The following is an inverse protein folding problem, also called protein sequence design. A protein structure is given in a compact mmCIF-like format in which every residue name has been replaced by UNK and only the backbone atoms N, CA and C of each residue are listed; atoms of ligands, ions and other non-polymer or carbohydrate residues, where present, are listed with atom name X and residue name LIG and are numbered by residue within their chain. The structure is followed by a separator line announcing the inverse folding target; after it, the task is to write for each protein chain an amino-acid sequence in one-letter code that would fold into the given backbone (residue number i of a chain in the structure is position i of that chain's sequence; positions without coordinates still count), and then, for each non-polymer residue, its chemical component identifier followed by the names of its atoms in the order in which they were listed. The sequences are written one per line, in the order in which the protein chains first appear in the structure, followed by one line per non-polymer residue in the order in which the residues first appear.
data_IF_109817874666
#
_entry.id   IF_109817874666
#
_cell.length_a   1.000
_cell.length_b   1.000
_cell.length_c   1.000
_cell.angle_alpha   90.00
_cell.angle_beta   90.00
_cell.angle_gamma   90.00
#
_symmetry.space_group_name_H-M   'P 1'
#
loop_
_entity.id
_entity.type
_entity.pdbx_description
1 polymer ?
#
# COMPACT_ATOMS: atom_id res chain seq x y z
N UNK A 1 -26.62 4.83 2.70
CA UNK A 1 -27.81 4.07 2.49
C UNK A 1 -28.15 3.64 4.17
N UNK A 2 -26.69 2.52 4.25
CA UNK A 2 -27.53 1.95 5.33
C UNK A 2 -26.80 2.91 7.15
N UNK A 3 -26.02 3.46 6.98
CA UNK A 3 -26.01 4.47 8.49
C UNK A 3 -26.89 5.30 8.17
N UNK A 4 -27.35 6.02 7.31
CA UNK A 4 -28.56 6.64 7.35
C UNK A 4 -30.19 6.06 7.83
N UNK A 5 -29.98 4.99 8.20
CA UNK A 5 -31.32 4.36 8.33
C UNK A 5 -31.22 4.23 10.13
N UNK A 6 -30.20 5.22 10.87
CA UNK A 6 -29.88 4.81 12.47
C UNK A 6 -29.27 6.14 12.46
N UNK A 7 -28.60 7.24 11.88
CA UNK A 7 -28.31 8.23 11.68
C UNK A 7 -28.38 9.32 10.93
N UNK A 8 -28.25 10.90 12.01
CA UNK A 8 -28.56 11.58 10.77
C UNK A 8 -26.86 12.08 10.28
N UNK A 9 -26.92 11.36 8.63
CA UNK A 9 -25.70 11.44 7.92
C UNK A 9 -25.36 12.56 6.91
N UNK A 10 -24.33 13.36 7.27
CA UNK A 10 -24.13 14.47 6.21
C UNK A 10 -22.88 14.01 5.39
N UNK A 11 -22.79 13.69 3.99
CA UNK A 11 -21.97 12.95 3.71
C UNK A 11 -21.44 14.21 2.42
N UNK A 12 -20.18 14.61 2.43
CA UNK A 12 -19.24 15.66 1.95
C UNK A 12 -17.95 14.82 1.37
N UNK A 13 -17.92 14.36 0.54
CA UNK A 13 -17.39 13.83 -0.62
C UNK A 13 -15.88 14.23 -0.87
N UNK A 14 -15.48 15.89 -1.01
CA UNK A 14 -15.00 17.03 -1.21
C UNK A 14 -14.43 17.56 -0.21
N UNK A 15 -12.92 18.53 -0.09
CA UNK A 15 -12.22 18.92 1.02
C UNK A 15 -13.31 20.57 0.83
N UNK A 16 -13.95 21.20 -0.11
CA UNK A 16 -14.86 21.82 -0.07
C UNK A 16 -16.18 21.57 0.52
N UNK A 17 -16.78 20.97 0.30
CA UNK A 17 -17.84 20.39 1.44
C UNK A 17 -18.04 19.70 2.17
N UNK A 18 -16.44 18.74 2.72
CA UNK A 18 -16.48 18.94 4.19
C UNK A 18 -16.06 19.92 5.32
N UNK A 19 -15.24 21.26 4.27
CA UNK A 19 -15.15 22.56 5.10
C UNK A 19 -16.75 22.90 5.50
N UNK A 20 -17.54 23.00 4.25
CA UNK A 20 -18.95 23.83 4.68
C UNK A 20 -19.24 22.53 5.91
N UNK A 21 -19.67 21.55 5.57
CA UNK A 21 -20.36 20.79 6.46
C UNK A 21 -19.72 20.69 7.82
N UNK A 22 -18.65 20.56 8.27
CA UNK A 22 -17.76 21.41 9.57
C UNK A 22 -18.78 22.62 10.11
N UNK A 23 -18.56 23.54 9.44
CA UNK A 23 -18.92 25.18 9.30
C UNK A 23 -20.00 24.76 9.91
N UNK A 24 -21.45 24.13 9.35
CA UNK A 24 -22.85 24.24 9.46
C UNK A 24 -23.10 23.53 10.68
N UNK A 25 -22.45 22.34 10.50
CA UNK A 25 -22.77 21.25 11.58
C UNK A 25 -21.89 20.40 12.66
N UNK A 26 -20.78 21.25 12.63
CA UNK A 26 -19.63 20.66 13.46
C UNK A 26 -19.74 20.72 15.02
N UNK A 27 -20.15 21.81 15.37
CA UNK A 27 -21.13 21.48 16.72
C UNK A 27 -22.32 20.36 17.50
N UNK A 28 -23.01 19.48 16.16
CA UNK A 28 -23.41 18.30 16.85
C UNK A 28 -22.91 17.44 16.04
N UNK A 29 -21.68 17.34 15.74
CA UNK A 29 -21.35 16.42 15.20
C UNK A 29 -20.57 15.28 16.48
N UNK A 30 -21.31 14.15 16.37
CA UNK A 30 -20.33 13.19 17.16
C UNK A 30 -19.93 12.12 16.76
N UNK A 31 -19.73 11.58 15.33
CA UNK A 31 -18.83 10.73 14.87
C UNK A 31 -18.57 11.08 13.34
N UNK A 32 -17.41 10.75 12.94
CA UNK A 32 -16.85 11.28 11.98
C UNK A 32 -16.77 9.73 10.84
N UNK A 33 -16.95 9.88 9.79
CA UNK A 33 -16.37 8.07 9.11
C UNK A 33 -15.30 8.90 7.81
N UNK A 34 -14.23 8.42 7.92
CA UNK A 34 -13.24 8.87 6.73
C UNK A 34 -12.36 7.35 6.45
N UNK A 35 -11.31 7.71 5.93
CA UNK A 35 -10.36 7.04 5.32
C UNK A 35 -8.77 7.16 5.54
N UNK A 36 -7.91 6.38 5.73
CA UNK A 36 -6.73 6.66 5.90
C UNK A 36 -6.02 7.60 4.78
N UNK A 37 -6.48 7.92 3.63
CA UNK A 37 -5.74 9.16 2.69
C UNK A 37 -6.63 10.31 2.83
N UNK A 38 -7.57 10.17 3.14
CA UNK A 38 -8.10 11.69 3.55
C UNK A 38 -7.71 12.15 5.09
N UNK A 39 -8.20 11.16 5.90
CA UNK A 39 -7.81 11.60 7.19
C UNK A 39 -8.98 12.31 8.36
N UNK A 40 -8.34 13.01 8.97
CA UNK A 40 -8.93 14.20 10.04
C UNK A 40 -7.98 15.32 10.73
N UNK A 41 -7.90 16.20 10.51
CA UNK A 41 -7.03 16.97 10.96
C UNK A 41 -7.14 17.47 12.39
N UNK A 42 -6.46 18.28 13.09
CA UNK A 42 -6.82 18.81 14.46
C UNK A 42 -6.93 19.96 14.10
N UNK A 43 -7.02 21.01 13.51
CA UNK A 43 -8.54 21.59 13.39
C UNK A 43 -9.83 21.36 12.97
N UNK A 44 -10.06 20.42 12.58
CA UNK A 44 -11.11 19.90 12.22
C UNK A 44 -11.83 19.35 13.31
N UNK A 45 -10.81 18.30 13.92
CA UNK A 45 -11.53 17.88 15.23
C UNK A 45 -11.80 19.17 16.31
N UNK A 46 -10.93 20.50 16.38
CA UNK A 46 -11.00 20.90 17.19
C UNK A 46 -12.85 21.41 17.02
N UNK A 47 -13.16 22.10 15.88
CA UNK A 47 -14.33 22.78 15.11
C UNK A 47 -15.32 21.62 15.06
N UNK A 48 -15.37 20.00 15.84
CA UNK A 48 -16.62 19.59 16.29
C UNK A 48 -16.34 18.82 17.53
N UNK A 49 -16.63 20.61 18.54
CA UNK A 49 -16.98 20.09 20.19
C UNK A 49 -17.48 19.02 20.89
N UNK A 50 -18.65 18.51 20.34
CA UNK A 50 -19.28 17.16 20.75
C UNK A 50 -18.34 15.71 19.96
N UNK A 51 -17.52 15.54 19.08
CA UNK A 51 -17.20 14.83 18.52
C UNK A 51 -16.34 13.58 19.41
N UNK A 52 -16.75 12.10 19.53
CA UNK A 52 -16.70 10.86 20.26
C UNK A 52 -15.88 9.87 19.90
N UNK A 53 -16.03 9.88 18.32
CA UNK A 53 -15.43 8.77 17.53
C UNK A 53 -15.04 9.39 15.83
N UNK A 54 -13.91 8.33 15.88
CA UNK A 54 -13.01 8.80 14.29
C UNK A 54 -13.16 7.38 13.80
N UNK A 55 -14.04 7.00 13.08
CA UNK A 55 -13.37 5.97 12.33
C UNK A 55 -13.03 5.64 10.77
N UNK A 56 -11.74 5.17 10.54
CA UNK A 56 -10.95 5.01 9.19
C UNK A 56 -11.78 3.67 9.00
N UNK A 57 -12.48 3.77 7.61
CA UNK A 57 -12.72 2.74 6.44
C UNK A 57 -11.15 2.37 5.96
N UNK A 58 -10.80 1.00 5.89
CA UNK A 58 -10.13 0.20 5.81
C UNK A 58 -8.92 0.28 6.96
N UNK A 59 -7.55 -0.54 6.30
CA UNK A 59 -6.30 -0.09 7.59
C UNK A 59 -6.10 0.90 7.92
N UNK A 60 -5.92 1.67 6.94
CA UNK A 60 -5.14 3.10 6.98
C UNK A 60 -5.47 4.18 7.84
N UNK A 61 -4.73 5.02 8.50
CA UNK A 61 -5.44 5.75 9.80
C UNK A 61 -4.18 6.94 9.53
N UNK A 62 -3.31 7.37 8.80
CA UNK A 62 -2.27 7.93 8.94
C UNK A 62 -2.36 9.38 8.60
N UNK A 63 -3.71 9.98 8.18
CA UNK A 63 -4.00 11.19 8.43
C UNK A 63 -5.02 11.67 9.26
N UNK A 64 -5.02 10.87 10.66
CA UNK A 64 -6.08 10.74 11.42
C UNK A 64 -5.29 11.90 12.89
N UNK A 65 -5.46 13.30 13.26
CA UNK A 65 -4.58 13.68 14.15
C UNK A 65 -4.39 13.22 15.68
N UNK A 66 -4.12 11.58 15.79
CA UNK A 66 -3.86 10.86 16.81
C UNK A 66 -4.14 11.58 18.27
N UNK A 67 -3.01 12.55 18.14
CA UNK A 67 -2.84 13.34 19.58
C UNK A 67 -3.94 14.32 19.47
N UNK A 68 -4.69 15.05 18.77
CA UNK A 68 -5.58 15.47 19.02
C UNK A 68 -6.43 15.04 19.24
N UNK A 69 -7.10 13.68 18.74
CA UNK A 69 -8.25 13.17 19.21
C UNK A 69 -8.06 12.66 20.96
N UNK A 70 -7.08 11.75 21.20
CA UNK A 70 -6.26 11.40 22.48
C UNK A 70 -6.57 12.66 23.32
N UNK A 71 -5.95 13.67 23.39
CA UNK A 71 -6.19 15.04 24.08
C UNK A 71 -7.42 15.17 24.69
N UNK A 72 -8.41 14.93 23.79
CA UNK A 72 -10.12 15.05 23.62
C UNK A 72 -10.44 13.98 24.25
N UNK A 73 -10.23 12.37 24.94
CA UNK A 73 -10.96 11.42 24.86
C UNK A 73 -11.44 10.71 23.40
N UNK A 74 -11.08 11.26 22.19
CA UNK A 74 -12.04 10.99 21.22
C UNK A 74 -11.37 9.33 20.77
N UNK A 75 -12.18 8.51 20.90
CA UNK A 75 -12.09 7.26 20.25
C UNK A 75 -11.84 7.31 18.52
N UNK A 76 -10.53 6.60 18.35
CA UNK A 76 -10.28 6.16 17.17
C UNK A 76 -10.33 4.54 16.31
N UNK A 77 -11.12 4.71 15.81
CA UNK A 77 -11.42 2.92 15.24
C UNK A 77 -10.78 2.60 13.48
N UNK A 78 -10.23 1.69 13.42
CA UNK A 78 -10.05 1.65 12.04
C UNK A 78 -10.45 -0.18 11.30
N UNK A 79 -10.68 -0.15 10.25
CA UNK A 79 -10.91 -1.74 9.81
C UNK A 79 -9.80 -2.47 9.83
N UNK A 80 -8.82 -2.38 10.24
CA UNK A 80 -7.46 -3.45 10.05
C UNK A 80 -8.15 -4.45 10.81
N UNK A 81 -7.44 -6.03 9.53
CA UNK A 81 -8.32 -6.81 9.41
C UNK A 81 -9.19 -7.38 8.86
N UNK A 82 -10.74 -6.27 7.57
CA UNK A 82 -11.50 -6.91 7.23
C UNK A 82 -11.04 -6.81 6.02
N UNK A 83 -9.51 -6.32 5.09
CA UNK A 83 -9.57 -6.88 3.69
C UNK A 83 -8.37 -7.31 3.44
N UNK A 84 -7.57 -7.87 4.16
CA UNK A 84 -6.06 -8.22 4.84
C UNK A 84 -6.04 -9.24 3.32
N UNK A 85 -6.95 -10.68 3.83
CA UNK A 85 -6.67 -11.67 2.47
C UNK A 85 -7.23 -10.78 1.43
N UNK A 86 -8.05 -9.98 0.82
CA UNK A 86 -8.35 -9.44 -0.62
C UNK A 86 -6.78 -8.60 -1.07
N UNK A 87 -6.35 -7.88 0.13
CA UNK A 87 -5.13 -7.24 -0.40
C UNK A 87 -3.86 -8.15 -0.45
N UNK A 88 -3.69 -9.52 -0.10
CA UNK A 88 -2.60 -10.42 -0.08
C UNK A 88 -2.86 -11.14 -1.50
N UNK A 89 -4.04 -11.16 -1.87
CA UNK A 89 -4.79 -11.76 -3.21
C UNK A 89 -3.99 -10.66 -3.82
N UNK A 90 -4.39 -9.48 -4.13
CA UNK A 90 -4.36 -8.39 -5.13
C UNK A 90 -2.85 -8.25 -4.79
N UNK A 91 -1.74 -8.26 -4.35
CA UNK A 91 -0.42 -8.30 -4.31
C UNK A 91 0.11 -9.41 -5.08
N UNK A 92 -0.23 -10.40 -5.05
CA UNK A 92 -0.08 -11.68 -5.67
C UNK A 92 -0.68 -11.58 -7.35
N UNK A 93 -1.59 -11.40 -7.50
CA UNK A 93 -1.97 -10.24 -8.94
C UNK A 93 -1.32 -9.76 -9.63
N UNK A 94 -0.72 -8.70 -8.61
CA UNK A 94 0.20 -7.64 -9.19
C UNK A 94 1.73 -8.44 -10.26
N UNK A 95 2.12 -9.05 -8.55
CA UNK A 95 3.09 -10.04 -9.31
C UNK A 95 3.35 -10.41 -10.15
N UNK A 96 2.09 -11.30 -10.40
CA UNK A 96 2.05 -12.26 -11.76
C UNK A 96 1.92 -11.30 -13.04
N UNK A 97 0.91 -10.50 -12.40
CA UNK A 97 0.94 -9.51 -13.89
C UNK A 97 2.10 -9.34 -14.31
N UNK A 98 3.13 -8.26 -13.54
CA UNK A 98 4.07 -7.97 -13.36
C UNK A 98 5.09 -9.23 -13.96
N UNK A 99 5.36 -9.99 -13.60
CA UNK A 99 6.40 -11.28 -13.78
C UNK A 99 5.94 -11.57 -14.97
N UNK A 100 4.81 -12.26 -15.54
CA UNK A 100 4.66 -12.86 -16.83
C UNK A 100 3.98 -11.66 -17.63
N UNK A 101 4.39 -10.40 -17.99
CA UNK A 101 3.72 -9.66 -18.36
C UNK A 101 2.24 -9.56 -19.29
N UNK A 102 1.55 -9.79 -18.08
CA UNK A 102 -0.22 -10.31 -18.95
C UNK A 102 -0.15 -9.02 -19.55
N UNK A 103 -0.49 -7.64 -19.05
CA UNK A 103 -1.05 -6.94 -19.56
C UNK A 103 -0.63 -6.57 -21.08
N UNK A 104 1.02 -6.74 -21.23
CA UNK A 104 1.77 -6.80 -22.22
C UNK A 104 1.37 -7.39 -23.28
N UNK A 105 1.22 -8.49 -22.62
CA UNK A 105 0.96 -9.44 -23.35
C UNK A 105 -0.88 -10.12 -23.89
N UNK A 106 -2.00 -9.42 -23.35
CA UNK A 106 -2.67 -9.17 -23.81
C UNK A 106 -2.50 -7.89 -24.45
N UNK A 107 -2.18 -6.86 -24.50
CA UNK A 107 -2.07 -6.16 -25.50
C UNK A 107 -1.69 -6.45 -26.73
N UNK A 108 -0.54 -6.62 -26.51
CA UNK A 108 0.06 -7.28 -27.87
C UNK A 108 -1.01 -8.40 -28.97
N UNK A 109 -1.10 -9.40 -28.01
CA UNK A 109 -2.25 -10.52 -28.59
C UNK A 109 -3.42 -9.54 -29.33
N UNK A 110 -4.06 -8.45 -28.68
CA UNK A 110 -5.15 -7.81 -29.26
C UNK A 110 -4.77 -7.04 -30.49
N UNK A 111 -3.49 -6.36 -30.66
CA UNK A 111 -2.29 -6.04 -31.58
C UNK A 111 -2.11 -7.33 -32.91
N UNK A 112 -2.67 -8.51 -32.95
CA UNK A 112 -2.36 -9.17 -33.62
C UNK A 112 -1.14 -10.07 -33.86
N UNK A 113 0.01 -9.92 -32.28
CA UNK A 113 0.74 -10.40 -32.26
C UNK A 113 1.01 -11.39 -31.77
N UNK A 114 1.87 -12.48 -32.47
CA UNK A 114 1.84 -13.70 -32.14
C UNK A 114 2.73 -14.34 -31.13
N UNK A 115 2.75 -15.71 -30.54
CA UNK A 115 3.67 -16.19 -29.54
C UNK A 115 4.75 -16.51 -30.34
N UNK A 116 5.48 -16.39 -31.41
CA UNK A 116 6.38 -16.67 -32.07
C UNK A 116 7.69 -15.56 -32.20
N UNK A 117 7.32 -14.14 -31.51
CA UNK A 117 8.09 -13.10 -31.29
C UNK A 117 7.77 -12.88 -30.05
N UNK A 118 7.35 -13.39 -29.04
CA UNK A 118 7.15 -13.04 -27.81
C UNK A 118 7.85 -13.83 -27.31
N UNK A 119 9.18 -13.49 -25.99
CA UNK A 119 9.70 -14.09 -25.73
C UNK A 119 9.24 -14.73 -24.53
N UNK A 120 10.03 -15.61 -23.81
CA UNK A 120 8.92 -16.41 -22.63
C UNK A 120 9.43 -15.15 -21.21
N UNK A 121 8.36 -15.43 -20.71
CA UNK A 121 8.21 -14.66 -19.58
C UNK A 121 9.07 -15.74 -18.60
N UNK A 122 9.53 -15.18 -17.86
CA UNK A 122 10.24 -15.61 -16.29
C UNK A 122 9.15 -16.46 -15.50
N UNK A 123 9.50 -17.67 -14.53
CA UNK A 123 8.58 -18.48 -13.79
C UNK A 123 8.81 -17.52 -12.76
N UNK A 124 7.68 -17.65 -11.88
CA UNK A 124 7.42 -16.98 -10.43
C UNK A 124 7.42 -18.14 -9.74
N UNK A 125 7.38 -19.36 -9.43
CA UNK A 125 7.56 -20.06 -8.46
C UNK A 125 9.18 -20.65 -8.38
N UNK A 126 9.71 -21.01 -7.22
CA UNK A 126 10.76 -21.31 -6.57
C UNK A 126 11.76 -20.21 -6.81
N UNK A 127 11.29 -18.90 -6.79
CA UNK A 127 12.46 -17.46 -6.44
C UNK A 127 12.22 -16.98 -4.99
N UNK A 128 12.61 -16.01 -5.28
CA UNK A 128 13.13 -15.64 -3.64
C UNK A 128 12.01 -14.24 -3.57
N UNK A 129 11.54 -14.54 -2.47
CA UNK A 129 9.99 -13.21 -2.26
C UNK A 129 10.71 -12.49 -0.61
N UNK A 130 10.92 -10.59 -1.07
CA UNK A 130 11.29 -10.22 -0.06
C UNK A 130 10.04 -9.72 -0.19
N UNK A 131 9.55 -9.29 1.64
CA UNK A 131 8.32 -8.75 2.10
C UNK A 131 8.90 -7.75 3.18
N UNK A 132 9.35 -6.54 2.46
CA UNK A 132 9.04 -4.88 3.22
C UNK A 132 7.86 -4.90 4.29
N UNK A 133 7.72 -5.59 6.04
CA UNK A 133 6.78 -5.53 6.47
C UNK A 133 5.80 -6.68 6.59
N UNK A 134 6.90 -7.52 7.86
CA UNK A 134 5.72 -9.00 7.99
C UNK A 134 5.37 -8.35 8.75
N UNK A 135 3.81 -7.82 8.51
CA UNK A 135 2.57 -7.95 9.64
C UNK A 135 1.53 -8.38 9.49
N UNK A 136 0.19 -8.14 9.33
CA UNK A 136 -0.99 -9.27 9.24
C UNK A 136 -0.62 -9.46 7.73
N UNK A 137 -0.82 -8.88 6.95
CA UNK A 137 -0.94 -8.87 5.02
C UNK A 137 0.21 -9.29 4.69
N UNK A 138 1.85 -9.17 5.35
CA UNK A 138 2.66 -9.37 4.90
C UNK A 138 2.80 -11.43 5.21
N UNK A 139 2.36 -11.74 6.52
CA UNK A 139 2.03 -13.19 7.36
C UNK A 139 0.93 -13.60 5.99
N UNK A 140 0.11 -13.09 5.70
CA UNK A 140 -0.80 -13.55 4.47
C UNK A 140 -0.04 -13.80 2.92
N UNK A 141 0.36 -12.77 2.76
CA UNK A 141 1.76 -12.99 1.26
C UNK A 141 2.45 -13.77 1.51
N UNK A 142 3.35 -14.18 2.82
CA UNK A 142 3.90 -14.96 3.02
C UNK A 142 3.44 -16.46 2.50
N UNK A 143 2.49 -16.87 3.49
CA UNK A 143 1.30 -18.16 3.48
C UNK A 143 1.08 -18.43 1.84
N UNK A 144 0.70 -17.29 0.76
CA UNK A 144 0.64 -17.36 -0.54
C UNK A 144 2.02 -17.73 -1.35
N UNK A 145 3.01 -16.98 -0.47
CA UNK A 145 4.14 -17.59 -1.28
C UNK A 145 4.85 -18.94 -1.24
N UNK A 146 4.75 -19.74 0.06
CA UNK A 146 4.47 -20.72 0.26
C UNK A 146 3.88 -21.73 -1.05
N UNK A 147 2.86 -21.90 -1.68
CA UNK A 147 2.04 -22.02 -2.98
C UNK A 147 2.95 -22.14 -3.60
N UNK A 148 3.77 -21.46 -4.02
CA UNK A 148 4.54 -21.23 -5.02
C UNK A 148 5.93 -21.75 -5.00
N UNK A 149 6.53 -22.41 -3.84
CA UNK A 149 7.44 -23.00 -3.44
C UNK A 149 8.71 -21.83 -3.83
N UNK A 150 8.39 -20.71 -2.71
CA UNK A 150 9.42 -19.47 -2.76
C UNK A 150 9.79 -19.70 -1.21
N UNK A 151 11.10 -18.93 -1.33
CA UNK A 151 12.18 -19.21 -0.65
C UNK A 151 11.89 -17.46 -0.24
N UNK A 152 11.21 -17.21 1.44
CA UNK A 152 10.82 -15.77 1.85
C UNK A 152 11.92 -15.47 3.00
N UNK A 153 12.18 -14.29 2.36
CA UNK A 153 13.04 -13.35 3.45
C UNK A 153 12.33 -11.75 3.97
N UNK A 154 12.02 -11.12 4.63
CA UNK A 154 11.76 -10.11 5.25
C UNK A 154 12.73 -9.23 5.96
N UNK A 155 12.32 -7.63 5.94
CA UNK A 155 12.43 -6.93 6.67
C UNK A 155 11.42 -6.21 7.18
N UNK A 156 11.60 -5.88 8.83
CA UNK A 156 10.94 -5.31 9.45
C UNK A 156 12.07 -4.17 10.37
N UNK A 157 11.57 -3.52 11.39
CA UNK A 157 12.14 -2.31 12.61
C UNK A 157 12.61 -3.60 13.25
N UNK A 158 12.60 -4.64 13.57
CA UNK A 158 12.58 -5.47 14.44
C UNK A 158 12.29 -7.01 13.84
N UNK A 159 13.01 -7.58 14.17
CA UNK A 159 12.97 -9.24 13.92
C UNK A 159 11.61 -10.10 14.66
N UNK A 160 11.10 -10.57 14.16
CA UNK A 160 9.66 -11.25 14.65
C UNK A 160 10.05 -12.56 15.16
N UNK A 161 9.88 -12.85 16.14
CA UNK A 161 10.25 -14.04 17.79
C UNK A 161 9.79 -14.91 17.12
N UNK A 162 9.96 -16.26 16.93
CA UNK A 162 9.18 -17.44 16.11
C UNK A 162 9.52 -17.73 14.84
N UNK A 163 9.82 -16.74 13.90
CA UNK A 163 9.42 -16.72 12.57
C UNK A 163 10.27 -17.52 12.02
N UNK A 164 9.71 -18.74 11.42
CA UNK A 164 11.14 -18.91 10.27
C UNK A 164 11.16 -18.41 9.11
N UNK A 165 10.28 -17.43 8.36
CA UNK A 165 11.26 -16.75 7.53
C UNK A 165 12.56 -16.24 7.60
N UNK A 166 13.34 -15.84 6.85
CA UNK A 166 14.79 -15.13 6.77
C UNK A 166 14.31 -13.63 7.15
N UNK A 167 14.92 -13.32 8.20
CA UNK A 167 15.01 -12.29 8.49
C UNK A 167 16.20 -11.35 8.02
N UNK A 168 16.40 -9.94 7.46
CA UNK A 168 17.47 -9.14 6.78
C UNK A 168 17.48 -7.71 7.98
N UNK A 169 18.39 -7.24 8.14
CA UNK A 169 18.54 -6.18 9.57
C UNK A 169 18.38 -4.81 8.65
N UNK A 170 18.69 -5.04 6.88
CA UNK A 170 18.66 -3.92 6.18
C UNK A 170 17.92 -4.22 5.03
N UNK A 171 17.22 -3.28 4.68
CA UNK A 171 16.55 -3.31 2.96
C UNK A 171 16.90 -3.50 1.70
N UNK A 172 18.18 -2.97 1.61
CA UNK A 172 19.21 -3.12 0.32
C UNK A 172 19.38 -4.54 0.72
N UNK A 173 19.97 -5.33 1.97
CA UNK A 173 20.32 -6.65 2.10
C UNK A 173 19.02 -7.42 1.30
N UNK A 174 17.82 -7.63 1.87
CA UNK A 174 16.75 -7.82 1.73
C UNK A 174 16.15 -7.49 -0.11
N UNK A 175 16.42 -6.39 -0.75
CA UNK A 175 16.61 -6.61 -2.35
C UNK A 175 17.57 -6.85 -3.03
N UNK A 176 18.73 -7.08 -2.39
CA UNK A 176 20.45 -7.96 -3.36
C UNK A 176 19.99 -9.41 -3.40
N UNK A 177 19.19 -9.63 -1.68
CA UNK A 177 18.83 -11.35 -1.84
C UNK A 177 17.39 -11.57 -2.96
N UNK A 178 16.15 -10.77 -2.90
CA UNK A 178 15.29 -10.89 -3.57
C UNK A 178 15.09 -11.24 -4.92
N UNK A 179 14.17 -11.91 -5.53
CA UNK A 179 14.08 -11.78 -7.03
C UNK A 179 13.02 -10.90 -7.33
N UNK A 180 12.03 -10.87 -6.34
CA UNK A 180 10.91 -9.61 -5.90
C UNK A 180 10.87 -9.07 -4.64
N UNK A 181 10.14 -8.17 -4.66
CA UNK A 181 10.14 -7.24 -3.15
C UNK A 181 8.66 -6.78 -3.14
N UNK A 182 8.05 -7.63 -2.32
CA UNK A 182 6.27 -6.70 -2.08
C UNK A 182 6.30 -5.70 -0.95
N UNK A 183 6.10 -4.50 -0.54
CA UNK A 183 6.09 -3.61 0.11
C UNK A 183 4.31 -3.74 0.77
N UNK A 184 4.30 -3.96 2.11
CA UNK A 184 3.15 -4.12 2.72
C UNK A 184 3.82 -3.62 4.26
N UNK A 185 4.10 -2.69 4.59
CA UNK A 185 4.79 -1.38 5.96
C UNK A 185 3.59 -0.83 5.41
N UNK A 186 3.20 0.28 6.86
CA UNK A 186 2.21 1.00 7.22
C UNK A 186 2.63 2.17 6.56
N UNK A 187 2.41 3.23 6.06
CA UNK A 187 2.76 4.58 5.80
C UNK A 187 3.02 5.41 6.98
N UNK A 188 3.60 6.67 6.61
CA UNK A 188 3.72 7.76 7.87
C UNK A 188 4.95 8.40 7.49
N UNK A 189 5.66 8.95 8.19
CA UNK A 189 6.82 9.93 8.17
C UNK A 189 8.21 8.77 8.40
N UNK A 190 8.12 7.49 9.31
CA UNK A 190 9.31 7.06 9.03
C UNK A 190 9.07 5.98 8.36
N UNK A 191 8.70 5.95 6.85
CA UNK A 191 8.21 5.11 5.01
C UNK A 191 8.43 5.90 4.65
N UNK A 192 8.61 7.00 4.65
CA UNK A 192 8.78 7.61 3.54
C UNK A 192 10.27 7.32 2.36
N UNK A 193 9.81 7.07 1.67
CA UNK A 193 10.94 6.66 0.24
C UNK A 193 11.64 5.60 0.98
N UNK A 194 11.22 5.19 1.68
CA UNK A 194 11.92 3.82 2.10
C UNK A 194 12.25 2.97 0.93
N UNK A 195 11.58 2.70 0.06
CA UNK A 195 12.26 2.20 -1.49
C UNK A 195 12.14 3.28 -2.14
N UNK A 196 13.33 3.99 -2.40
CA UNK A 196 14.35 4.58 -2.88
C UNK A 196 15.31 4.06 -4.06
N UNK A 197 16.22 4.82 -4.87
CA UNK A 197 16.92 4.35 -6.05
C UNK A 197 17.97 3.22 -5.25
N UNK A 198 18.72 2.84 -4.23
CA UNK A 198 19.28 2.42 -3.44
C UNK A 198 18.46 1.04 -3.29
N UNK A 199 17.49 1.04 -2.95
CA UNK A 199 16.94 -0.59 -2.74
C UNK A 199 16.41 -0.67 -4.28
N UNK A 200 15.74 -0.09 -4.70
CA UNK A 200 15.53 -0.53 -6.97
C UNK A 200 17.13 -0.49 -7.68
N UNK A 201 17.55 -0.51 -7.27
CA UNK A 201 19.52 -0.98 -7.95
C UNK A 201 19.59 -1.58 -7.56
N UNK A 202 19.60 -2.29 -5.98
CA UNK A 202 19.77 -3.40 -5.47
C UNK A 202 18.73 -4.74 -6.14
N UNK A 203 17.77 -4.34 -5.96
CA UNK A 203 16.92 -5.55 -6.43
C UNK A 203 16.90 -5.76 -7.87
N UNK A 204 17.59 -4.71 -9.46
CA UNK A 204 18.25 -5.47 -10.15
C UNK A 204 17.17 -5.57 -11.09
N UNK A 205 18.04 -5.58 -12.50
CA UNK A 205 17.05 -5.54 -13.69
C UNK A 205 16.83 -6.38 -14.17
N UNK A 206 16.26 -8.08 -12.97
CA UNK A 206 15.70 -8.52 -13.09
C UNK A 206 14.50 -8.67 -11.76
N UNK A 207 14.71 -7.68 -11.01
CA UNK A 207 14.09 -7.74 -10.00
C UNK A 207 12.39 -7.12 -10.16
N UNK A 208 11.42 -7.53 -9.65
CA UNK A 208 10.17 -6.76 -9.48
C UNK A 208 9.92 -6.33 -8.28
N UNK A 209 9.37 -5.27 -8.09
CA UNK A 209 8.75 -4.45 -6.91
C UNK A 209 7.07 -4.77 -7.21
N UNK A 210 6.82 -4.72 -5.96
CA UNK A 210 5.38 -4.41 -5.70
C UNK A 210 4.90 -4.13 -4.38
N UNK A 211 3.88 -2.71 -4.86
CA UNK A 211 3.49 -1.95 -3.59
C UNK A 211 2.26 -1.75 -3.47
N UNK A 212 1.71 -2.24 -2.54
CA UNK A 212 0.43 -2.46 -1.87
C UNK A 212 0.27 -1.33 -0.29
N UNK A 213 1.23 -1.00 0.21
CA UNK A 213 1.21 -0.29 1.24
C UNK A 213 0.87 1.09 1.11
N UNK A 214 1.39 2.35 0.89
CA UNK A 214 1.17 3.70 0.56
C UNK A 214 2.01 4.11 -0.47
N UNK A 215 1.79 4.52 -1.38
CA UNK A 215 2.58 5.38 -2.59
C UNK A 215 3.51 6.26 -2.15
N UNK A 216 3.49 6.81 -0.73
CA UNK A 216 4.77 7.75 -0.32
C UNK A 216 6.02 6.85 0.09
N UNK A 217 5.66 5.51 0.85
CA UNK A 217 6.84 4.68 1.00
C UNK A 217 8.07 4.20 -0.44
N UNK A 218 7.27 4.33 -1.42
CA UNK A 218 8.12 4.19 -3.15
C UNK A 218 8.49 5.61 -3.19
N UNK A 219 9.62 5.80 -3.66
CA UNK A 219 10.23 7.32 -4.49
C UNK A 219 9.83 6.85 -6.17
N UNK A 220 8.73 7.64 -6.37
CA UNK A 220 7.79 7.65 -7.50
C UNK A 220 9.12 7.81 -8.66
N UNK A 221 10.06 8.94 -8.56
CA UNK A 221 11.08 9.60 -9.31
C UNK A 221 11.60 8.56 -9.39
N UNK A 222 12.70 7.98 -8.45
CA UNK A 222 13.72 6.87 -8.60
C UNK A 222 12.90 5.50 -9.19
N UNK A 223 12.02 5.08 -8.98
CA UNK A 223 11.27 4.00 -9.76
C UNK A 223 11.05 4.44 -10.96
N UNK A 224 10.66 5.83 -11.45
CA UNK A 224 10.46 6.22 -12.70
C UNK A 224 11.92 5.62 -13.76
N UNK A 225 12.91 6.46 -12.92
CA UNK A 225 14.25 6.82 -13.68
C UNK A 225 14.65 4.68 -13.97
N UNK A 226 14.52 4.28 -12.51
CA UNK A 226 15.17 2.51 -12.79
C UNK A 226 14.26 1.42 -13.93
N UNK A 227 12.98 2.11 -13.63
CA UNK A 227 12.51 1.24 -15.28
C UNK A 227 12.63 1.67 -16.15
N UNK A 228 13.01 3.12 -16.59
CA UNK A 228 12.93 3.69 -17.61
C UNK A 228 14.46 3.78 -18.11
N UNK A 229 15.53 3.44 -17.08
CA UNK A 229 16.92 3.01 -17.31
C UNK A 229 17.51 1.37 -17.58
N UNK A 230 16.38 0.85 -16.90
CA UNK A 230 16.29 -0.66 -17.03
C UNK A 230 17.01 -1.28 -15.95
N UNK A 231 17.36 -0.56 -14.91
CA UNK A 231 17.68 -0.48 -13.93
C UNK A 231 17.25 -1.61 -12.53
N UNK A 232 15.36 -1.95 -13.24
CA UNK A 232 14.40 -2.77 -12.86
C UNK A 232 13.67 -3.38 -13.65
N UNK A 233 13.63 -4.36 -13.41
CA UNK A 233 12.83 -5.24 -14.57
C UNK A 233 11.02 -4.68 -14.65
N UNK A 234 10.44 -4.65 -13.49
CA UNK A 234 9.13 -4.37 -13.77
C UNK A 234 8.60 -3.59 -12.23
N UNK A 235 7.39 -3.35 -11.96
CA UNK A 235 6.49 -2.71 -11.14
C UNK A 235 5.21 -3.04 -11.07
N UNK A 236 4.80 -3.65 -10.14
CA UNK A 236 3.34 -3.67 -9.98
C UNK A 236 2.10 -2.62 -9.05
N UNK A 237 1.89 -1.52 -9.01
CA UNK A 237 1.53 -1.08 -7.88
C UNK A 237 -0.06 -0.65 -7.98
N UNK A 238 -0.53 -0.96 -6.69
CA UNK A 238 -1.80 -0.43 -6.38
C UNK A 238 -1.81 1.11 -5.69
N UNK A 239 -1.43 1.89 -5.02
CA UNK A 239 -0.74 3.17 -4.58
C UNK A 239 0.06 3.95 -5.05
N UNK A 240 -0.02 5.07 -5.25
CA UNK A 240 0.64 6.11 -5.53
C UNK A 240 1.08 7.31 -5.07
N UNK A 241 1.80 8.01 -5.21
CA UNK A 241 2.56 9.74 -4.32
C UNK A 241 1.64 10.34 -4.93
N UNK A 242 0.80 10.42 -5.84
CA UNK A 242 -0.02 11.71 -6.50
C UNK A 242 -1.13 11.54 -6.23
N UNK A 243 -1.97 10.48 -5.80
CA UNK A 243 -2.99 10.16 -5.15
C UNK A 243 -3.92 11.61 -4.90
N UNK A 244 -4.75 11.77 -5.19
CA UNK A 244 -6.03 11.24 -6.29
C UNK A 244 -5.80 11.37 -7.87
N UNK A 245 -4.32 12.17 -8.27
CA UNK A 245 -3.91 12.42 -9.88
C UNK A 245 -3.39 10.91 -9.94
N UNK A 246 -3.07 10.64 -11.40
CA UNK A 246 -2.95 9.71 -12.11
C UNK A 246 -1.09 10.45 -11.65
N UNK A 247 -0.35 8.89 -11.41
CA UNK A 247 0.86 8.96 -11.61
C UNK A 247 1.30 9.22 -13.00
N UNK A 248 2.09 10.96 -13.30
CA UNK A 248 2.52 11.00 -14.57
C UNK A 248 3.89 11.01 -14.73
N UNK A 249 4.69 10.37 -14.24
CA UNK A 249 6.10 9.90 -14.37
C UNK A 249 5.96 8.49 -14.40
N UNK A 250 5.02 7.67 -14.17
CA UNK A 250 4.63 5.75 -14.55
C UNK A 250 4.41 5.78 -15.89
#
# INVERSE_FOLDING_TARGET
ALLQRHYAVTYAPTPALRKSAITAQGGACRAVLTNGGTGLTAAEIDAMPQLELVCAMGAGYENIALDAARARGIAVANGAGTNDDCVADHAFGLLIAAVRGIVTLDRQCRDGVWRDVIPFPPNVSGRRLGILGLGTIGEKIARRASGFDMDIGYHNRQSKPGMAHRYFDSLVGLAEWADFLIVATPGGQGTQHLVGAAVLQALGPRGVLVNIARGSVVDTAALAVALQGGSLGAAGLDVYESEPKPPAAL
#
